data_IF_317849173539
#
_entry.id   IF_317849173539
#
_cell.length_a   1.000
_cell.length_b   1.000
_cell.length_c   1.000
_cell.angle_alpha   90.00
_cell.angle_beta   90.00
_cell.angle_gamma   90.00
#
_symmetry.space_group_name_H-M   'P 1'
#
loop_
_entity.id
_entity.type
_entity.pdbx_description
1 polymer ?
#
# COMPACT_ATOMS: atom_id res chain seq x y z
N UNK A 1 9.85 -17.12 -4.76
CA UNK A 1 10.80 -16.21 -5.63
C UNK A 1 10.90 -15.03 -5.54
N UNK A 2 11.07 -14.26 -6.54
CA UNK A 2 11.74 -12.62 -6.27
C UNK A 2 10.46 -11.83 -5.77
N UNK A 3 9.38 -12.01 -6.05
CA UNK A 3 8.40 -11.40 -6.11
C UNK A 3 8.24 -11.51 -3.83
N UNK A 4 7.80 -13.14 -3.76
CA UNK A 4 8.06 -13.18 -2.57
C UNK A 4 9.58 -13.01 -1.64
N UNK A 5 10.22 -12.46 -2.15
CA UNK A 5 11.55 -12.63 -1.29
C UNK A 5 11.25 -10.50 -1.02
N UNK A 6 11.10 -10.26 -2.36
CA UNK A 6 10.45 -8.29 -2.38
C UNK A 6 9.29 -8.15 -0.94
N UNK A 7 8.77 -8.83 -1.30
CA UNK A 7 7.55 -8.22 -0.25
C UNK A 7 7.72 -8.93 1.20
N UNK A 8 8.31 -9.82 1.17
CA UNK A 8 8.94 -10.38 2.31
C UNK A 8 9.58 -9.02 3.35
N UNK A 9 10.47 -8.66 2.92
CA UNK A 9 11.50 -7.50 3.00
C UNK A 9 10.65 -6.68 3.79
N UNK A 10 10.03 -6.21 2.42
CA UNK A 10 9.00 -4.83 2.50
C UNK A 10 8.03 -4.79 3.96
N UNK A 11 7.15 -5.98 4.66
CA UNK A 11 6.70 -5.97 5.48
C UNK A 11 7.17 -6.69 6.59
N UNK A 12 8.75 -6.97 6.89
CA UNK A 12 9.01 -7.58 8.10
C UNK A 12 8.88 -6.34 9.38
N UNK A 13 9.39 -5.17 8.65
CA UNK A 13 9.05 -4.51 10.44
C UNK A 13 7.70 -4.41 10.83
N UNK A 14 6.62 -5.09 10.06
CA UNK A 14 5.06 -4.94 10.95
C UNK A 14 4.79 -6.17 10.96
N UNK A 15 5.51 -7.07 11.02
CA UNK A 15 4.93 -8.33 11.58
C UNK A 15 3.80 -8.17 12.91
N UNK A 16 2.94 -9.10 12.66
CA UNK A 16 2.10 -8.92 13.80
C UNK A 16 0.16 -8.21 13.58
N UNK A 17 0.73 -7.11 12.27
CA UNK A 17 -0.30 -6.25 12.11
C UNK A 17 -0.52 -6.97 10.67
N UNK A 18 -1.79 -6.43 10.14
CA UNK A 18 -2.78 -6.35 8.87
C UNK A 18 -1.85 -5.66 8.20
N UNK A 19 -1.66 -5.79 7.17
CA UNK A 19 -0.75 -4.82 5.90
C UNK A 19 -1.97 -4.39 4.79
N UNK A 20 -2.10 -2.77 4.14
CA UNK A 20 -2.86 -2.97 3.52
C UNK A 20 -1.99 -2.30 2.38
N UNK A 21 -1.64 -2.99 1.03
CA UNK A 21 -0.56 -2.42 0.55
C UNK A 21 -1.06 -1.49 -1.08
N UNK A 22 -0.71 -0.05 -1.19
CA UNK A 22 -1.57 0.85 -2.33
C UNK A 22 -0.40 0.66 -3.07
N UNK A 23 -0.53 0.26 -4.18
CA UNK A 23 0.00 0.11 -5.78
C UNK A 23 -0.26 1.13 -6.42
N UNK A 24 0.41 2.46 -6.71
CA UNK A 24 -0.06 3.15 -6.96
C UNK A 24 1.05 4.18 -8.48
N UNK A 25 0.34 4.77 -8.76
CA UNK A 25 1.50 5.89 -9.46
C UNK A 25 1.27 6.95 -9.70
N UNK A 26 2.23 8.01 -9.61
CA UNK A 26 1.71 9.66 -9.79
C UNK A 26 1.35 9.90 -11.59
N UNK A 27 1.22 9.26 -11.93
CA UNK A 27 0.53 9.13 -13.59
C UNK A 27 -0.81 8.93 -13.49
N UNK A 28 -1.33 7.86 -12.29
CA UNK A 28 -2.85 7.69 -12.51
C UNK A 28 -3.65 8.52 -11.26
N UNK A 29 -4.36 9.12 -12.29
CA UNK A 29 -5.24 9.97 -11.42
C UNK A 29 -6.13 9.05 -10.34
N UNK A 30 -6.78 8.27 -10.70
CA UNK A 30 -7.82 7.17 -9.56
C UNK A 30 -6.83 7.02 -8.46
N UNK A 31 -5.66 6.44 -8.39
CA UNK A 31 -4.84 6.88 -7.37
C UNK A 31 -4.65 7.69 -6.87
N UNK A 32 -4.60 8.65 -7.26
CA UNK A 32 -4.10 9.70 -6.42
C UNK A 32 -5.34 10.31 -5.80
N UNK A 33 -6.47 10.27 -6.72
CA UNK A 33 -7.89 10.29 -5.77
C UNK A 33 -8.47 9.55 -4.33
N UNK A 34 -7.91 8.39 -4.72
CA UNK A 34 -7.92 6.94 -3.70
C UNK A 34 -6.83 8.11 -2.41
N UNK A 35 -5.56 8.19 -2.55
CA UNK A 35 -4.85 8.64 -1.63
C UNK A 35 -5.17 10.11 -0.98
N UNK A 36 -5.35 10.61 -1.83
CA UNK A 36 -6.57 11.99 -0.82
C UNK A 36 -7.60 12.03 -0.35
N UNK A 37 -8.27 11.16 -0.72
CA UNK A 37 -9.86 10.79 -0.34
C UNK A 37 -9.52 9.83 0.83
N UNK A 38 -8.45 9.30 1.28
CA UNK A 38 -8.75 8.68 2.42
C UNK A 38 -7.46 9.28 3.27
N UNK A 39 -6.84 10.50 3.48
CA UNK A 39 -5.81 10.86 4.31
C UNK A 39 -6.08 10.87 5.69
N UNK A 40 -7.87 11.44 6.04
CA UNK A 40 -8.00 11.73 7.75
C UNK A 40 -8.10 10.26 7.97
N UNK A 41 -8.74 9.27 7.17
CA UNK A 41 -8.15 7.66 7.53
C UNK A 41 -7.51 7.74 8.06
N UNK A 42 -5.92 7.29 7.64
CA UNK A 42 -4.99 7.38 7.74
C UNK A 42 -4.39 8.24 8.85
N UNK A 43 -4.43 8.93 9.13
CA UNK A 43 -3.93 9.75 10.75
C UNK A 43 -4.42 9.19 11.49
N UNK A 44 -5.77 8.73 11.45
CA UNK A 44 -6.23 7.70 12.62
C UNK A 44 -5.89 6.96 13.38
N UNK A 45 -5.43 6.71 12.01
CA UNK A 45 -5.06 4.88 12.30
C UNK A 45 -3.13 5.09 12.09
N UNK A 46 -2.70 5.86 12.03
CA UNK A 46 -1.10 6.08 12.06
C UNK A 46 -0.45 5.17 12.97
N UNK A 47 -0.90 5.42 14.34
CA UNK A 47 -0.45 4.72 15.56
C UNK A 47 -1.16 3.28 15.47
N UNK A 48 -1.80 2.68 15.02
CA UNK A 48 -2.48 1.82 14.87
C UNK A 48 -1.68 0.42 15.71
N UNK A 49 -1.45 -0.27 16.27
CA UNK A 49 -0.87 -1.70 16.41
C UNK A 49 -1.47 -2.24 16.04
N UNK A 50 -2.47 -2.69 14.99
CA UNK A 50 -3.33 -3.61 14.45
C UNK A 50 -3.17 -3.93 12.90
N UNK A 51 -2.69 -2.47 12.03
CA UNK A 51 -2.95 -2.46 10.82
C UNK A 51 -1.79 -1.21 10.51
N UNK A 52 -1.31 -1.61 9.20
CA UNK A 52 -0.41 -0.54 8.85
C UNK A 52 -0.56 -0.64 7.01
N UNK A 53 -0.52 0.87 6.92
CA UNK A 53 -0.69 1.07 5.01
C UNK A 53 0.92 1.51 4.45
N UNK A 54 1.09 0.59 3.41
CA UNK A 54 1.86 0.50 3.00
C UNK A 54 2.18 0.86 1.43
N UNK A 55 2.62 1.86 0.80
CA UNK A 55 2.43 2.22 -0.63
C UNK A 55 3.50 2.42 -1.38
N UNK A 56 3.46 1.43 -2.58
CA UNK A 56 3.95 1.11 -3.91
C UNK A 56 4.09 1.44 -4.93
N UNK A 57 5.21 1.99 -5.59
CA UNK A 57 5.03 2.21 -7.23
C UNK A 57 6.08 1.80 -7.69
N UNK A 58 6.44 2.13 -8.88
CA UNK A 58 7.59 2.23 -9.76
C UNK A 58 8.31 3.31 -9.99
N UNK A 59 9.79 3.60 -10.41
CA UNK A 59 10.54 4.18 -11.35
C UNK A 59 9.90 5.05 -12.59
N UNK A 60 9.86 4.18 -12.99
CA UNK A 60 8.96 4.31 -14.32
C UNK A 60 7.69 4.81 -14.42
N UNK A 61 6.55 4.23 -13.68
CA UNK A 61 5.20 4.91 -13.38
C UNK A 61 5.64 6.11 -12.87
N UNK A 62 6.19 6.29 -11.56
CA UNK A 62 6.60 7.72 -10.78
C UNK A 62 7.33 8.34 -10.99
N UNK A 63 8.35 9.19 -12.52
CA UNK A 63 9.01 9.63 -12.60
C UNK A 63 9.75 10.89 -11.29
N UNK A 64 11.36 10.23 -10.61
CA UNK A 64 12.03 11.33 -9.93
C UNK A 64 11.37 12.14 -8.99
N UNK A 65 10.70 13.81 -9.93
CA UNK A 65 10.49 14.81 -9.29
C UNK A 65 9.17 14.68 -8.98
N UNK A 66 7.96 14.29 -10.23
CA UNK A 66 7.01 13.79 -9.85
C UNK A 66 6.77 13.42 -8.36
N UNK A 67 7.24 12.23 -8.50
CA UNK A 67 7.46 11.06 -7.22
C UNK A 67 7.38 11.58 -5.89
N UNK A 68 8.62 12.83 -5.92
CA UNK A 68 9.31 13.45 -4.68
C UNK A 68 8.46 14.55 -4.70
N UNK A 69 8.03 15.29 -5.43
CA UNK A 69 6.61 16.54 -5.09
C UNK A 69 5.72 15.93 -4.50
N UNK A 70 4.63 14.72 -5.13
CA UNK A 70 3.43 14.14 -4.31
C UNK A 70 4.00 13.15 -3.18
N UNK A 71 5.19 12.59 -3.09
CA UNK A 71 5.23 12.02 -1.38
C UNK A 71 5.74 13.28 -0.62
N UNK A 72 6.25 14.38 -1.16
CA UNK A 72 6.26 15.07 0.33
C UNK A 72 4.86 16.38 0.51
N UNK A 73 3.90 16.16 -0.26
CA UNK A 73 2.67 16.81 -0.52
C UNK A 73 1.32 15.83 -0.05
N UNK A 74 1.52 14.74 0.15
CA UNK A 74 0.63 13.77 0.27
C UNK A 74 1.03 12.67 1.09
N UNK A 75 2.08 12.13 1.23
CA UNK A 75 2.66 11.02 1.42
C UNK A 75 3.75 11.01 2.55
N UNK A 76 4.28 12.06 3.14
CA UNK A 76 5.01 12.27 3.86
C UNK A 76 5.47 11.34 5.03
N UNK A 77 4.80 11.25 5.89
CA UNK A 77 4.54 10.34 6.94
C UNK A 77 4.16 8.95 6.49
N UNK A 78 4.05 8.66 5.39
CA UNK A 78 3.90 7.15 5.30
C UNK A 78 5.20 6.20 5.32
N UNK A 79 4.63 5.15 4.93
CA UNK A 79 5.73 4.21 4.65
C UNK A 79 5.54 3.83 3.05
N UNK A 80 6.56 4.19 2.12
CA UNK A 80 6.80 4.07 0.62
C UNK A 80 7.72 3.92 0.43
N UNK A 81 7.48 3.58 -0.92
CA UNK A 81 8.56 2.49 -1.41
C UNK A 81 8.77 2.90 -2.99
N UNK A 82 9.70 3.29 -3.82
CA UNK A 82 9.45 3.62 -5.10
C UNK A 82 10.78 2.33 -5.99
N UNK A 83 10.25 1.59 -6.03
CA UNK A 83 10.77 0.36 -6.72
C UNK A 83 11.34 0.43 -8.11
N UNK A 84 12.77 -0.44 -8.72
CA UNK A 84 13.04 -0.37 -9.50
C UNK A 84 11.36 -0.92 -10.97
N UNK A 85 11.03 -1.03 -11.98
CA UNK A 85 10.26 -1.35 -12.41
C UNK A 85 10.27 -2.79 -12.49
N UNK A 86 11.57 -3.36 -13.06
CA UNK A 86 11.87 -5.28 -12.56
C UNK A 86 11.38 -5.95 -11.37
N UNK A 87 11.65 -5.46 -10.17
CA UNK A 87 10.94 -5.49 -9.29
C UNK A 87 9.86 -5.71 -8.75
N UNK A 88 8.85 -4.36 -9.69
CA UNK A 88 7.42 -4.19 -9.59
C UNK A 88 6.86 -4.96 -10.18
N UNK A 89 7.11 -5.58 -11.07
CA UNK A 89 6.75 -6.35 -12.05
C UNK A 89 6.83 -7.42 -11.54
N UNK A 90 7.82 -8.61 -10.54
CA UNK A 90 7.77 -9.53 -9.88
C UNK A 90 6.55 -9.38 -9.16
N UNK A 91 6.19 -7.87 -8.33
CA UNK A 91 5.10 -7.71 -7.44
C UNK A 91 3.74 -8.04 -8.23
N UNK A 92 3.62 -7.25 -9.30
CA UNK A 92 2.58 -7.66 -10.30
C UNK A 92 1.99 -9.21 -10.58
N UNK A 93 3.05 -10.16 -10.89
CA UNK A 93 2.92 -11.27 -11.08
C UNK A 93 2.81 -12.00 -9.44
N UNK A 94 3.48 -11.70 -8.80
CA UNK A 94 3.01 -12.51 -7.44
C UNK A 94 1.50 -11.97 -7.12
N UNK A 95 1.08 -10.85 -7.15
CA UNK A 95 -0.54 -10.57 -6.64
C UNK A 95 -1.48 -10.44 -7.87
N UNK A 96 -1.10 -10.83 -9.03
CA UNK A 96 -1.94 -10.89 -10.38
C UNK A 96 -2.55 -10.12 -10.96
N UNK A 97 -1.99 -8.99 -10.82
CA UNK A 97 -2.33 -8.04 -11.56
C UNK A 97 -1.40 -7.14 -12.44
N UNK A 98 -2.66 -6.00 -13.68
CA UNK A 98 -1.77 -5.38 -14.65
C UNK A 98 -2.29 -3.97 -14.23
N UNK A 99 -3.58 -3.47 -13.49
CA UNK A 99 -4.07 -2.19 -13.68
C UNK A 99 -3.70 -1.50 -12.44
N UNK A 100 -3.53 -0.20 -12.27
CA UNK A 100 -3.95 0.44 -10.78
C UNK A 100 -5.13 1.59 -11.11
N UNK A 101 -5.70 1.90 -9.58
CA UNK A 101 -5.20 1.34 -8.15
C UNK A 101 -4.97 0.19 -7.87
N UNK A 102 -4.13 -0.97 -7.55
CA UNK A 102 -4.71 -1.99 -7.12
C UNK A 102 -3.85 -2.42 -5.40
N UNK A 103 -5.12 -2.82 -4.34
CA UNK A 103 -4.83 -3.14 -3.10
C UNK A 103 -4.80 -4.74 -2.66
N UNK A 104 -3.70 -4.45 -1.58
CA UNK A 104 -3.46 -5.78 -1.25
C UNK A 104 -3.50 -6.08 0.46
N UNK A 105 -4.20 -6.82 0.72
CA UNK A 105 -4.77 -7.35 1.85
C UNK A 105 -3.90 -8.51 2.60
N UNK A 106 -2.81 -8.54 3.07
CA UNK A 106 -2.12 -9.47 4.41
C UNK A 106 -2.43 -9.18 5.39
N UNK A 107 -2.41 -10.71 5.94
CA UNK A 107 -2.74 -11.31 7.39
C UNK A 107 -1.57 -10.56 8.34
N UNK A 108 -1.45 -11.06 9.53
CA UNK A 108 -0.61 -10.62 10.30
C UNK A 108 0.66 -11.24 10.36
N UNK A 109 1.07 -12.61 9.51
CA UNK A 109 1.91 -12.79 9.57
C UNK A 109 2.36 -12.89 8.02
N UNK A 110 2.24 -11.99 7.17
CA UNK A 110 2.12 -11.45 6.14
C UNK A 110 2.03 -12.56 5.33
N UNK A 111 0.89 -13.19 5.47
CA UNK A 111 -0.02 -13.86 3.78
C UNK A 111 -0.89 -13.31 3.44
N UNK A 112 -1.02 -13.89 1.91
CA UNK A 112 -2.23 -13.34 1.54
C UNK A 112 -3.07 -13.43 2.00
N UNK A 113 -4.18 -12.61 2.43
CA UNK A 113 -6.13 -12.81 2.73
C UNK A 113 -6.75 -12.16 1.07
N UNK A 114 -6.35 -11.06 0.98
CA UNK A 114 -7.58 -10.18 -0.49
C UNK A 114 -6.34 -10.16 -1.46
N UNK A 115 -6.01 -10.34 -2.60
CA UNK A 115 -5.58 -10.08 -3.69
C UNK A 115 -5.86 -8.83 -4.62
N UNK A 116 -7.40 -8.59 -4.16
CA UNK A 116 -7.86 -7.05 -4.98
C UNK A 116 -9.23 -6.65 -3.73
N UNK A 117 -8.54 -5.94 -2.81
CA UNK A 117 -9.03 -5.61 -1.45
C UNK A 117 -10.08 -4.36 -1.94
N UNK A 118 -11.11 -4.52 -1.38
CA UNK A 118 -11.91 -3.46 -1.98
C UNK A 118 -12.14 -2.00 -1.42
N UNK A 119 -10.73 -0.92 -1.40
CA UNK A 119 -10.42 0.15 -0.85
C UNK A 119 -11.69 1.20 -0.19
N UNK A 120 -12.53 1.01 -1.33
CA UNK A 120 -13.70 1.61 -0.64
C UNK A 120 -14.55 1.48 0.62
N UNK A 121 -14.18 0.05 0.82
CA UNK A 121 -15.15 -0.67 2.60
C UNK A 121 -14.18 -0.21 3.45
N UNK A 122 -12.66 -0.03 3.34
CA UNK A 122 -11.82 0.31 4.17
C UNK A 122 -12.60 0.52 6.08
N UNK A 123 -13.11 1.48 5.53
CA UNK A 123 -13.82 2.10 7.07
C UNK A 123 -14.86 0.74 7.50
N UNK A 124 -15.33 0.70 6.69
CA UNK A 124 -16.11 -1.01 7.11
C UNK A 124 -15.49 -1.71 7.78
N UNK A 125 -14.42 -2.32 6.70
CA UNK A 125 -13.53 -3.79 7.53
C UNK A 125 -12.55 -3.01 8.67
N UNK A 126 -12.49 -1.87 9.14
CA UNK A 126 -11.40 -1.86 10.25
C UNK A 126 -12.77 -1.69 11.60
N UNK A 127 -13.63 -1.14 11.46
CA UNK A 127 -14.85 -1.50 12.08
C UNK A 127 -15.06 -3.12 12.77
N UNK A 128 -15.58 -3.67 11.64
CA UNK A 128 -15.82 -5.12 11.50
C UNK A 128 -14.86 -6.05 12.22
N UNK A 129 -13.56 -5.18 12.03
CA UNK A 129 -12.51 -5.99 12.39
C UNK A 129 -11.84 -5.70 13.75
N UNK A 130 -12.49 -4.80 14.21
CA UNK A 130 -12.42 -3.97 15.62
C UNK A 130 -10.50 -3.86 15.71
N UNK A 131 -10.40 -3.08 14.16
CA UNK A 131 -9.00 -2.69 14.66
C UNK A 131 -9.08 -1.48 15.60
N UNK A 132 -7.72 -1.37 16.12
CA UNK A 132 -7.61 -0.41 17.28
C UNK A 132 -7.02 0.66 16.62
N UNK A 133 -7.32 2.14 16.69
CA UNK A 133 -6.77 3.95 16.78
C UNK A 133 -5.08 3.76 16.79
N UNK A 134 -5.39 3.01 18.45
CA UNK A 134 -4.07 3.36 19.06
C UNK A 134 -4.27 1.89 20.09
#
# INVERSE_FOLDING_TARGET
>A
GKGTDIIRKIVAPYHGKLVVIDFWATTCGPCRASIEHHADLRKEYRNSPDIKFIFITSDSESPEKAYNDYVEKNLKEEVIFRLPQSDYNYLRELFHFNGIPRYVLLDRDGKLLNGDFPMYNIEKFLKESKIRKE
#
